data_IF_966029961942
#
_entry.id   IF_966029961942
#
_cell.length_a   1.000
_cell.length_b   1.000
_cell.length_c   1.000
_cell.angle_alpha   90.00
_cell.angle_beta   90.00
_cell.angle_gamma   90.00
#
_symmetry.space_group_name_H-M   'P 1'
#
loop_
_entity.id
_entity.type
_entity.pdbx_description
1 polymer ?
#
# COMPACT_ATOMS: atom_id res chain seq x y z
N UNK A 1 2.15 9.34 -12.21
CA UNK A 1 2.22 9.78 -10.99
C UNK A 1 2.19 11.35 -10.39
N UNK A 2 3.13 11.82 -11.03
CA UNK A 2 3.00 13.05 -11.36
C UNK A 2 1.90 13.81 -11.99
N UNK A 3 1.18 13.60 -13.00
CA UNK A 3 -0.59 13.72 -13.34
C UNK A 3 -1.68 13.81 -12.24
N UNK A 4 -1.31 12.79 -11.59
CA UNK A 4 -2.10 11.95 -10.58
C UNK A 4 -1.78 13.25 -9.45
N UNK A 5 -0.85 13.59 -8.74
CA UNK A 5 -0.68 14.38 -7.92
C UNK A 5 -0.96 15.85 -7.87
N UNK A 6 -0.48 16.14 -8.78
CA UNK A 6 -1.22 17.36 -9.59
C UNK A 6 -2.41 17.76 -9.58
N UNK A 7 -3.22 16.82 -9.90
CA UNK A 7 -4.91 16.51 -9.86
C UNK A 7 -4.64 16.70 -8.82
N UNK A 8 -4.52 16.13 -7.90
CA UNK A 8 -4.88 15.87 -6.11
C UNK A 8 -3.95 17.35 -5.41
N UNK A 9 -3.15 17.70 -6.31
CA UNK A 9 -2.51 19.31 -5.35
C UNK A 9 -1.79 18.57 -4.31
N UNK A 10 -1.39 17.62 -4.21
CA UNK A 10 -0.29 16.68 -3.05
C UNK A 10 1.12 15.92 -3.75
N UNK A 11 2.06 16.04 -3.19
CA UNK A 11 3.11 15.57 -3.47
C UNK A 11 3.10 13.77 -3.19
N UNK A 12 3.54 13.15 -4.31
CA UNK A 12 3.72 11.64 -3.78
C UNK A 12 4.97 11.77 -3.37
N UNK A 13 4.95 10.55 -2.44
CA UNK A 13 6.21 10.38 -1.57
C UNK A 13 6.32 8.63 -1.63
N UNK A 14 5.22 7.73 -1.91
CA UNK A 14 5.02 6.42 -1.63
C UNK A 14 4.28 5.69 -2.39
N UNK A 15 4.72 4.81 -3.27
CA UNK A 15 3.85 3.86 -4.21
C UNK A 15 3.27 2.72 -3.27
N UNK A 16 2.33 2.68 -2.76
CA UNK A 16 1.70 1.42 -2.53
C UNK A 16 1.11 0.13 -3.85
N UNK A 17 2.08 -0.82 -3.87
CA UNK A 17 1.68 -2.35 -4.34
C UNK A 17 1.00 -2.52 -3.82
N UNK A 18 -0.49 -2.89 -3.93
CA UNK A 18 -0.98 -4.14 -3.28
C UNK A 18 -1.98 -5.10 -4.47
N UNK A 19 -2.02 -6.51 -4.14
CA UNK A 19 -2.29 -7.48 -4.48
C UNK A 19 -1.42 -8.17 -5.12
N UNK A 20 -1.83 -9.18 -6.18
CA UNK A 20 -1.20 -10.64 -6.77
C UNK A 20 0.74 -9.60 -7.48
N UNK A 21 0.14 -8.54 -7.94
CA UNK A 21 1.70 -7.53 -8.30
C UNK A 21 2.30 -7.81 -7.25
N UNK A 22 2.11 -7.22 -6.10
CA UNK A 22 2.72 -7.10 -5.41
C UNK A 22 4.11 -8.08 -5.34
N UNK A 23 3.74 -9.14 -5.45
CA UNK A 23 4.79 -9.82 -4.97
C UNK A 23 5.56 -10.30 -6.49
N UNK A 24 5.63 -9.73 -7.13
CA UNK A 24 6.89 -9.45 -8.35
C UNK A 24 7.26 -8.71 -8.35
N UNK A 25 8.75 -8.90 -7.65
CA UNK A 25 9.79 -8.15 -7.62
C UNK A 25 10.59 -7.21 -8.31
N UNK A 26 10.62 -8.18 -9.88
CA UNK A 26 10.57 -7.36 -11.01
C UNK A 26 10.03 -5.97 -11.18
N UNK A 27 8.52 -6.24 -11.34
CA UNK A 27 8.14 -4.92 -11.34
C UNK A 27 8.08 -4.23 -10.40
N UNK A 28 7.94 -4.28 -8.97
CA UNK A 28 8.00 -3.42 -7.53
C UNK A 28 9.43 -2.56 -8.19
N UNK A 29 10.72 -3.23 -8.08
CA UNK A 29 11.38 -2.33 -8.64
C UNK A 29 11.67 -1.44 -9.36
N UNK A 30 11.55 -2.32 -10.47
CA UNK A 30 10.91 -1.28 -12.33
C UNK A 30 10.34 0.05 -11.82
N UNK A 31 8.95 -0.21 -11.00
CA UNK A 31 8.32 0.91 -10.33
C UNK A 31 8.95 2.02 -9.95
N UNK A 32 9.79 1.53 -8.84
CA UNK A 32 11.00 2.02 -7.82
C UNK A 32 11.63 3.07 -8.76
N UNK A 33 12.52 2.16 -9.38
CA UNK A 33 13.91 2.99 -10.47
C UNK A 33 13.26 4.07 -11.44
N UNK A 34 12.27 4.00 -12.18
CA UNK A 34 11.08 4.28 -13.06
C UNK A 34 10.46 5.96 -12.52
N UNK A 35 10.02 5.41 -11.51
CA UNK A 35 9.45 7.07 -10.85
C UNK A 35 10.40 7.44 -9.71
N UNK A 36 11.54 6.88 -9.53
CA UNK A 36 12.28 7.77 -8.44
C UNK A 36 11.43 7.76 -6.97
N UNK A 37 10.59 7.14 -7.30
CA UNK A 37 9.62 7.13 -5.48
C UNK A 37 10.00 5.74 -4.69
N UNK A 38 9.94 5.61 -3.73
CA UNK A 38 10.08 4.39 -2.56
C UNK A 38 8.89 3.51 -2.99
N UNK A 39 8.48 2.44 -3.79
CA UNK A 39 7.58 1.43 -3.21
C UNK A 39 7.10 0.45 -1.88
N UNK A 40 6.00 0.52 -1.79
CA UNK A 40 6.06 -0.83 -0.63
C UNK A 40 4.69 -1.60 -1.04
N UNK A 41 5.48 -3.02 -1.08
CA UNK A 41 4.75 -3.48 -1.70
C UNK A 41 4.32 -4.76 -0.80
N UNK A 42 2.68 -4.93 -1.21
CA UNK A 42 2.20 -5.84 0.14
C UNK A 42 0.98 -4.91 0.67
N UNK A 43 -0.03 -5.73 1.53
CA UNK A 43 -0.30 -6.82 1.32
C UNK A 43 -0.96 -7.60 -0.27
N UNK A 44 -0.68 -9.18 -0.50
CA UNK A 44 -1.69 -9.48 -1.82
C UNK A 44 -2.57 -9.73 -1.24
N UNK A 45 -3.14 -10.13 -0.43
CA UNK A 45 -4.94 -10.37 0.16
C UNK A 45 -5.32 -8.67 0.41
N UNK A 46 -5.05 -7.65 -0.35
CA UNK A 46 -5.67 -6.09 0.47
C UNK A 46 -7.08 -5.89 0.02
N UNK A 47 -7.29 -6.80 -0.95
CA UNK A 47 -9.14 -6.45 -1.37
C UNK A 47 -9.85 -7.42 -0.09
N UNK A 48 -9.00 -8.75 -0.11
CA UNK A 48 -10.50 -9.36 1.63
C UNK A 48 -9.93 -8.71 2.38
N UNK A 49 -8.30 -8.13 2.99
CA UNK A 49 -8.23 -7.77 4.25
C UNK A 49 -9.33 -6.38 4.23
N UNK A 50 -9.31 -5.64 2.91
CA UNK A 50 -10.00 -4.37 3.42
C UNK A 50 -11.30 -4.91 3.53
N UNK A 51 -11.98 -5.68 3.21
CA UNK A 51 -13.44 -6.04 3.33
C UNK A 51 -13.64 -7.15 4.60
N UNK A 52 -12.79 -7.56 4.82
CA UNK A 52 -13.04 -8.43 6.61
C UNK A 52 -12.24 -6.93 7.68
N UNK A 53 -11.90 -5.90 7.59
CA UNK A 53 -11.58 -4.75 8.20
C UNK A 53 -12.98 -3.92 8.18
N UNK A 54 -13.25 -3.77 7.11
CA UNK A 54 -14.38 -2.82 6.87
C UNK A 54 -15.83 -3.54 7.83
N UNK A 55 -15.90 -4.88 8.06
CA UNK A 55 -16.68 -5.58 8.06
C UNK A 55 -16.72 -5.53 10.05
N UNK A 56 -15.12 -6.10 10.14
CA UNK A 56 -15.35 -5.93 11.88
C UNK A 56 -15.11 -4.83 12.71
N UNK A 57 -14.97 -3.66 11.77
CA UNK A 57 -15.31 -2.31 12.71
C UNK A 57 -16.98 -1.84 12.49
N UNK A 58 -17.39 -2.73 11.95
CA UNK A 58 -19.18 -2.18 11.89
C UNK A 58 -19.49 -3.48 13.03
N UNK A 59 -18.70 -4.48 13.19
CA UNK A 59 -19.03 -5.06 14.31
C UNK A 59 -18.46 -4.38 16.06
N UNK A 60 -18.05 -3.76 15.89
CA UNK A 60 -16.90 -3.39 17.05
C UNK A 60 -16.14 -4.19 17.18
N UNK A 61 -15.36 -5.28 16.49
CA UNK A 61 -14.20 -6.11 16.22
C UNK A 61 -12.99 -5.83 15.94
N UNK A 62 -12.02 -4.44 16.00
CA UNK A 62 -11.41 -3.92 15.19
C UNK A 62 -11.33 -3.19 15.44
N UNK A 63 -10.26 -2.17 15.46
CA UNK A 63 -10.48 -0.39 15.66
C UNK A 63 -11.59 0.70 15.30
N UNK A 64 -11.40 1.74 15.29
CA UNK A 64 -12.84 2.45 15.09
C UNK A 64 -12.52 3.67 14.04
N UNK A 65 -11.12 3.82 13.49
CA UNK A 65 -10.53 4.20 12.31
C UNK A 65 -9.98 3.95 11.30
N UNK A 66 -9.73 4.25 10.05
CA UNK A 66 -8.64 3.86 9.11
C UNK A 66 -7.77 4.03 9.00
N UNK A 67 -7.27 4.58 10.22
CA UNK A 67 -5.95 4.64 10.54
C UNK A 67 -5.75 3.68 10.91
N UNK A 68 -5.98 3.13 12.45
CA UNK A 68 -5.99 1.63 13.13
C UNK A 68 -5.97 0.98 12.35
N UNK A 69 -6.93 0.36 11.33
CA UNK A 69 -7.13 -0.68 10.54
C UNK A 69 -6.09 -0.73 9.37
N UNK A 70 -5.50 0.67 8.87
CA UNK A 70 -4.10 0.73 8.10
C UNK A 70 -3.01 -0.04 9.17
N UNK A 71 -2.63 0.84 10.36
CA UNK A 71 -1.71 0.48 11.20
C UNK A 71 -1.90 -1.36 11.82
N UNK A 72 -3.38 -1.66 11.98
CA UNK A 72 -3.15 -3.33 11.77
C UNK A 72 -2.78 -4.03 10.96
N UNK A 73 -3.02 -3.75 9.51
CA UNK A 73 -2.09 -4.31 8.53
C UNK A 73 -0.97 -3.70 8.57
N UNK A 74 -0.48 -3.03 8.55
CA UNK A 74 1.14 -2.96 8.77
C UNK A 74 2.16 -3.69 9.72
N UNK A 75 1.33 -3.74 11.17
CA UNK A 75 1.86 -4.81 12.33
C UNK A 75 2.05 -6.19 11.57
N UNK A 76 0.90 -6.46 11.11
CA UNK A 76 0.51 -8.11 10.56
C UNK A 76 0.62 -8.57 9.37
N UNK A 77 1.14 -7.69 8.53
CA UNK A 77 1.40 -8.12 7.19
C UNK A 77 2.89 -7.99 6.62
N UNK A 78 3.62 -8.77 5.91
CA UNK A 78 4.71 -8.37 5.42
C UNK A 78 4.67 -7.36 3.76
N UNK A 79 5.53 -6.19 4.43
CA UNK A 79 5.66 -5.33 3.26
C UNK A 79 6.98 -4.78 3.05
N UNK A 80 7.40 -5.32 1.96
CA UNK A 80 8.73 -5.09 1.45
C UNK A 80 8.85 -3.68 0.95
N UNK A 81 9.63 -2.55 1.03
CA UNK A 81 10.15 -1.47 0.51
C UNK A 81 11.33 -1.86 -0.60
N UNK A 82 10.55 -1.42 -1.45
CA UNK A 82 11.28 -1.25 -2.80
C UNK A 82 12.02 0.20 -2.80
N UNK A 83 13.76 0.82 -2.77
CA UNK A 83 13.74 1.87 -3.53
C UNK A 83 14.47 2.14 -4.20
N UNK A 84 13.95 3.52 -4.96
CA UNK A 84 15.21 3.55 -6.42
C UNK A 84 16.66 2.95 -6.01
N UNK A 85 16.77 2.38 -7.43
CA UNK A 85 18.46 2.19 -8.19
C UNK A 85 18.58 3.07 -9.34
N UNK A 86 19.66 3.89 -9.04
CA UNK A 86 19.76 5.02 -10.01
C UNK A 86 20.05 4.04 -11.48
#
# INVERSE_FOLDING_TARGET
>A
LRQAGELAGRRVEVVHVVGGGAQNALLCQAIADRSGLTVAAGPVEATALGNVLVQGRAAGATGATLRELRELVAATHNVVTYRPRG
#
